data_IF_171585493430
#
_entry.id   IF_171585493430
#
_cell.length_a   1.000
_cell.length_b   1.000
_cell.length_c   1.000
_cell.angle_alpha   90.00
_cell.angle_beta   90.00
_cell.angle_gamma   90.00
#
_symmetry.space_group_name_H-M   'P 1'
#
loop_
_entity.id
_entity.type
_entity.pdbx_description
1 polymer ?
#
# COMPACT_ATOMS: atom_id res chain seq x y z
N UNK A 1 31.91 8.32 -13.57
CA UNK A 1 31.41 7.29 -13.36
C UNK A 1 31.48 6.34 -14.80
N UNK A 2 32.38 5.12 -14.42
CA UNK A 2 32.94 4.16 -16.47
C UNK A 2 31.00 3.68 -16.70
N UNK A 3 30.88 4.35 -17.68
CA UNK A 3 29.56 4.09 -18.08
C UNK A 3 30.02 2.58 -19.36
N UNK A 4 30.75 2.10 -19.68
CA UNK A 4 31.35 0.97 -20.18
C UNK A 4 31.16 1.25 -22.12
N UNK A 5 31.80 0.68 -23.09
CA UNK A 5 31.22 0.74 -24.55
C UNK A 5 29.81 0.77 -25.11
N UNK A 6 29.39 1.14 -26.27
CA UNK A 6 28.36 1.16 -26.73
C UNK A 6 27.23 -0.35 -26.58
N UNK A 7 28.30 -1.38 -26.55
CA UNK A 7 28.06 -2.53 -26.53
C UNK A 7 27.24 -3.36 -25.26
N UNK A 8 28.40 -2.71 -23.93
CA UNK A 8 28.05 -2.76 -22.85
C UNK A 8 26.22 -2.08 -21.87
N UNK A 9 26.39 -0.46 -22.45
CA UNK A 9 25.46 -0.08 -22.65
C UNK A 9 24.25 -0.48 -23.49
N UNK A 10 23.95 -1.23 -24.32
CA UNK A 10 22.95 -1.79 -24.90
C UNK A 10 22.35 -2.96 -24.14
N UNK A 11 23.66 -3.79 -23.10
CA UNK A 11 23.28 -5.16 -22.80
C UNK A 11 22.71 -4.87 -21.12
N UNK A 12 22.99 -3.22 -20.75
CA UNK A 12 22.71 -2.95 -19.52
C UNK A 12 21.21 -2.44 -19.84
N UNK A 13 20.95 -1.98 -20.81
CA UNK A 13 19.45 -1.31 -21.61
C UNK A 13 18.77 -2.63 -21.50
N UNK A 14 19.01 -3.86 -21.76
CA UNK A 14 18.10 -4.92 -22.14
C UNK A 14 17.90 -5.74 -20.61
N UNK A 15 19.03 -5.86 -19.81
CA UNK A 15 18.67 -6.35 -18.13
C UNK A 15 17.70 -5.16 -17.82
N UNK A 16 17.63 -3.64 -17.80
CA UNK A 16 16.97 -3.19 -17.16
C UNK A 16 15.50 -3.16 -17.55
N UNK A 17 15.26 -3.32 -18.91
CA UNK A 17 13.83 -3.67 -19.37
C UNK A 17 13.21 -4.78 -19.26
N UNK A 18 13.95 -6.24 -19.13
CA UNK A 18 13.69 -7.26 -18.66
C UNK A 18 13.34 -7.25 -17.12
N UNK A 19 14.22 -6.41 -16.25
CA UNK A 19 13.18 -6.39 -14.87
C UNK A 19 12.37 -5.25 -14.82
N UNK A 20 12.28 -3.88 -15.75
CA UNK A 20 10.81 -3.44 -15.75
C UNK A 20 9.62 -4.69 -16.36
N UNK A 21 10.03 -5.62 -17.16
CA UNK A 21 8.56 -5.93 -17.89
C UNK A 21 8.58 -7.11 -16.48
N UNK A 22 9.05 -7.84 -16.20
CA UNK A 22 8.62 -9.04 -14.93
C UNK A 22 8.66 -8.20 -13.57
N UNK A 23 8.41 -6.71 -13.48
CA UNK A 23 8.46 -5.82 -12.78
C UNK A 23 6.97 -6.15 -11.89
N UNK A 24 7.09 -7.06 -10.38
CA UNK A 24 5.79 -7.53 -10.33
C UNK A 24 6.17 -7.34 -8.49
N UNK A 25 4.62 -6.47 -7.79
CA UNK A 25 4.90 -6.86 -5.95
C UNK A 25 5.09 -7.92 -5.48
N UNK A 26 6.16 -7.83 -4.71
CA UNK A 26 6.74 -8.70 -3.57
C UNK A 26 5.67 -9.47 -2.31
N UNK A 27 5.52 -10.69 -2.13
CA UNK A 27 4.29 -11.13 -1.37
C UNK A 27 4.27 -9.95 0.29
N UNK A 28 4.98 -9.61 0.72
CA UNK A 28 4.89 -8.68 1.89
C UNK A 28 5.32 -7.21 1.50
N UNK A 29 5.43 -6.97 0.25
CA UNK A 29 5.91 -5.88 -0.01
C UNK A 29 4.76 -4.47 0.22
N UNK A 30 5.11 -3.70 1.15
CA UNK A 30 3.89 -2.44 1.14
C UNK A 30 3.71 -0.92 -0.36
N UNK A 31 2.62 -0.90 -0.73
CA UNK A 31 2.79 -0.29 -1.65
C UNK A 31 3.69 1.42 -1.91
N UNK A 32 4.05 1.73 -0.83
CA UNK A 32 4.78 2.70 -0.63
C UNK A 32 6.31 2.02 -1.40
N UNK A 33 6.55 0.83 -1.04
CA UNK A 33 8.09 0.31 -0.86
C UNK A 33 8.31 -0.17 -2.73
N UNK A 34 6.69 -0.56 -2.85
CA UNK A 34 6.49 -1.08 -4.21
C UNK A 34 6.73 0.18 -5.70
N UNK A 35 6.33 1.37 -4.41
CA UNK A 35 6.24 2.78 -5.73
C UNK A 35 7.86 3.29 -5.49
N UNK A 36 8.33 3.31 -4.47
CA UNK A 36 10.08 4.00 -4.53
C UNK A 36 10.59 2.71 -5.64
N UNK A 37 10.47 1.26 -5.43
CA UNK A 37 11.51 0.05 -5.85
C UNK A 37 11.05 0.51 -7.63
N UNK A 38 9.66 1.21 -8.23
CA UNK A 38 9.22 1.43 -9.75
C UNK A 38 9.93 2.73 -9.99
N UNK A 39 9.98 3.42 -9.04
CA UNK A 39 10.40 5.32 -9.30
C UNK A 39 12.03 4.94 -9.74
N UNK A 40 12.36 3.76 -8.84
CA UNK A 40 14.17 3.58 -8.74
C UNK A 40 14.79 3.47 -10.10
N UNK A 41 13.76 2.41 -10.69
CA UNK A 41 13.84 1.35 -11.86
C UNK A 41 13.58 2.05 -13.10
N UNK A 42 12.39 3.17 -12.76
CA UNK A 42 12.22 4.10 -13.96
C UNK A 42 13.46 4.91 -14.33
N UNK A 43 14.35 6.08 -13.15
CA UNK A 43 15.59 6.21 -13.17
C UNK A 43 16.40 5.68 -13.77
N UNK A 44 16.59 4.36 -13.25
CA UNK A 44 17.72 3.47 -13.96
C UNK A 44 17.46 3.17 -15.88
N UNK A 45 15.90 2.80 -16.02
CA UNK A 45 15.64 2.84 -17.48
C UNK A 45 16.08 4.40 -18.55
N UNK A 46 15.83 5.74 -17.44
CA UNK A 46 16.08 7.09 -18.24
C UNK A 46 17.46 7.06 -18.07
N UNK A 47 18.26 6.53 -17.42
CA UNK A 47 20.34 6.81 -17.09
C UNK A 47 20.45 5.69 -18.26
N UNK A 48 19.51 4.85 -18.71
CA UNK A 48 20.32 3.83 -19.97
C UNK A 48 19.76 4.33 -20.93
N UNK A 49 19.17 5.42 -21.58
CA UNK A 49 18.61 6.46 -22.62
C UNK A 49 17.21 5.73 -22.69
N UNK A 50 16.20 5.72 -21.65
CA UNK A 50 14.60 5.16 -22.32
C UNK A 50 14.46 6.56 -22.59
N UNK A 51 13.53 6.72 -23.51
CA UNK A 51 12.52 8.30 -23.57
C UNK A 51 11.32 7.20 -23.34
N UNK A 52 10.71 6.27 -22.98
CA UNK A 52 9.66 6.18 -22.77
C UNK A 52 9.04 5.91 -21.30
N UNK A 53 9.55 5.73 -20.68
CA UNK A 53 9.58 6.34 -18.99
C UNK A 53 9.24 7.39 -18.23
N UNK A 54 8.11 8.17 -18.98
CA UNK A 54 7.01 9.20 -18.78
C UNK A 54 6.59 8.51 -17.09
N UNK A 55 5.52 9.95 -16.45
CA UNK A 55 5.11 9.43 -15.24
C UNK A 55 3.75 8.95 -15.68
N UNK A 56 3.31 8.44 -16.66
CA UNK A 56 2.11 7.83 -17.19
C UNK A 56 2.58 6.10 -17.32
N UNK A 57 3.82 5.97 -17.69
CA UNK A 57 4.29 4.60 -17.86
C UNK A 57 4.63 4.24 -16.04
N UNK A 58 4.86 5.16 -15.52
CA UNK A 58 5.00 5.13 -13.50
C UNK A 58 3.71 4.61 -12.83
N UNK A 59 2.62 5.46 -13.48
CA UNK A 59 1.50 4.92 -13.02
C UNK A 59 0.73 3.71 -13.35
N UNK A 60 0.73 3.42 -14.63
CA UNK A 60 0.20 2.37 -15.38
C UNK A 60 0.89 1.21 -14.87
N UNK A 61 2.38 1.02 -14.70
CA UNK A 61 3.10 -0.30 -13.95
C UNK A 61 2.54 -0.15 -12.75
N UNK A 62 2.45 0.79 -12.19
CA UNK A 62 2.67 0.33 -10.47
C UNK A 62 1.00 -0.39 -10.70
N UNK A 63 -0.17 0.47 -11.19
CA UNK A 63 -1.30 -0.20 -10.86
C UNK A 63 -1.73 -1.72 -11.59
N UNK A 64 -0.62 -1.90 -12.04
CA UNK A 64 -0.54 -2.98 -13.06
C UNK A 64 -0.16 -4.15 -12.17
N UNK A 65 1.07 -3.51 -11.50
CA UNK A 65 1.90 -4.53 -10.39
C UNK A 65 1.09 -4.60 -9.04
N UNK A 66 0.06 -3.81 -8.90
CA UNK A 66 -0.86 -3.74 -7.71
C UNK A 66 -2.46 -4.83 -7.81
N UNK A 67 -2.67 -4.90 -9.15
CA UNK A 67 -4.15 -5.25 -9.27
C UNK A 67 -4.43 -6.71 -8.80
N UNK A 68 -3.04 -7.22 -8.48
CA UNK A 68 -3.58 -8.51 -8.42
C UNK A 68 -3.74 -9.14 -6.85
N UNK A 69 -3.17 -8.02 -6.29
CA UNK A 69 -3.51 -7.88 -4.72
C UNK A 69 -4.38 -7.24 -4.17
N UNK A 70 -4.64 -6.06 -5.05
CA UNK A 70 -6.06 -4.74 -4.78
C UNK A 70 -6.72 -4.96 -5.81
N UNK A 71 -7.20 -5.63 -5.89
CA UNK A 71 -7.94 -5.57 -7.44
C UNK A 71 -9.35 -4.66 -7.22
N UNK A 72 -10.05 -4.84 -5.84
CA UNK A 72 -11.22 -3.75 -5.98
C UNK A 72 -10.64 -1.80 -6.14
N UNK A 73 -9.69 -1.90 -5.56
CA UNK A 73 -9.69 -0.36 -5.49
C UNK A 73 -8.87 0.15 -6.75
N UNK A 74 -7.83 -1.05 -7.29
CA UNK A 74 -7.06 -1.03 -8.79
C UNK A 74 -8.02 -0.91 -10.06
N UNK A 75 -9.41 -1.10 -9.74
CA UNK A 75 -10.34 -1.38 -10.35
C UNK A 75 -11.32 0.05 -10.49
N UNK A 76 -11.21 0.57 -8.88
CA UNK A 76 -12.07 2.09 -8.74
C UNK A 76 -11.28 2.95 -9.20
N UNK A 77 -9.65 2.93 -9.12
CA UNK A 77 -8.71 4.36 -9.74
C UNK A 77 -8.81 3.97 -10.82
N UNK A 78 -8.99 2.97 -11.90
CA UNK A 78 -8.66 2.85 -13.20
C UNK A 78 -10.30 3.33 -14.03
N UNK A 79 -11.43 3.16 -13.34
CA UNK A 79 -12.35 3.72 -14.14
C UNK A 79 -12.71 5.25 -13.46
N UNK A 80 -11.93 5.52 -12.83
CA UNK A 80 -12.01 7.17 -12.27
C UNK A 80 -12.07 8.15 -13.69
N UNK A 81 -13.01 9.01 -14.30
CA UNK A 81 -12.86 9.81 -15.29
C UNK A 81 -11.96 10.45 -15.62
N UNK A 82 -10.97 11.33 -14.14
CA UNK A 82 -10.20 12.35 -14.15
C UNK A 82 -8.44 11.05 -13.88
N UNK A 83 -8.53 9.93 -14.36
CA UNK A 83 -7.88 9.14 -14.34
C UNK A 83 -6.40 9.46 -14.93
N UNK A 84 -6.54 10.24 -16.42
CA UNK A 84 -5.99 10.33 -16.83
C UNK A 84 -4.59 11.83 -16.72
N UNK A 85 -5.04 12.42 -15.93
CA UNK A 85 -4.77 13.51 -15.10
C UNK A 85 -4.12 13.67 -13.61
N UNK A 86 -4.35 12.59 -13.40
CA UNK A 86 -3.91 11.68 -11.97
C UNK A 86 -2.80 11.36 -12.23
N UNK A 87 -1.74 11.93 -11.09
CA UNK A 87 -0.06 12.10 -10.74
C UNK A 87 -0.14 10.37 -10.72
N UNK A 88 0.84 9.86 -10.70
CA UNK A 88 1.40 8.61 -9.84
C UNK A 88 1.58 8.59 -8.13
N UNK A 89 1.55 9.58 -7.62
CA UNK A 89 1.94 9.64 -6.47
C UNK A 89 0.41 10.03 -5.84
N UNK A 90 -0.68 10.80 -6.42
CA UNK A 90 -1.91 11.16 -5.51
C UNK A 90 -2.86 9.70 -5.72
N UNK A 91 -2.19 8.57 -7.02
CA UNK A 91 -2.46 7.53 -7.31
C UNK A 91 -1.76 6.06 -5.90
N UNK A 92 -0.86 6.19 -5.24
CA UNK A 92 -0.06 6.15 -4.47
C UNK A 92 -0.66 6.73 -3.01
N UNK A 93 -1.66 8.05 -2.93
CA UNK A 93 -2.15 8.23 -1.84
C UNK A 93 -3.31 7.62 -1.43
N UNK A 94 -3.83 7.27 -2.87
CA UNK A 94 -5.47 6.90 -3.03
C UNK A 94 -5.17 5.62 -1.82
N UNK A 95 -4.06 4.39 -2.19
CA UNK A 95 -3.66 3.08 -1.58
C UNK A 95 -3.39 3.33 -0.01
N UNK A 96 -2.65 4.59 -0.20
CA UNK A 96 -2.24 4.60 1.67
C UNK A 96 -3.66 4.87 2.27
N UNK A 97 -4.13 6.04 1.80
CA UNK A 97 -5.90 6.53 2.76
C UNK A 97 -6.35 4.91 2.87
N UNK A 98 -6.75 4.20 2.04
CA UNK A 98 -7.50 3.03 2.32
C UNK A 98 -6.48 2.01 2.99
N UNK A 99 -5.34 1.53 3.51
CA UNK A 99 -4.52 1.18 4.81
C UNK A 99 -5.00 1.82 5.91
N UNK A 100 -4.93 3.08 5.93
CA UNK A 100 -5.04 3.94 7.32
C UNK A 100 -6.58 3.83 7.62
N UNK A 101 -7.89 3.92 6.39
CA UNK A 101 -9.07 3.52 6.87
C UNK A 101 -9.58 2.57 7.16
N UNK A 102 -8.39 1.01 6.49
CA UNK A 102 -8.82 -0.33 7.11
C UNK A 102 -8.55 -0.26 8.58
N UNK A 103 -6.97 -0.05 9.07
CA UNK A 103 -6.74 -0.10 10.17
C UNK A 103 -7.57 0.88 11.03
N UNK A 104 -8.12 1.97 10.82
CA UNK A 104 -8.80 2.49 11.90
C UNK A 104 -10.40 1.80 12.01
N UNK A 105 -11.14 0.79 11.11
CA UNK A 105 -12.25 0.69 11.12
C UNK A 105 -11.93 -0.63 11.90
N UNK A 106 -11.05 -1.20 11.99
CA UNK A 106 -10.35 -2.42 12.53
C UNK A 106 -10.57 -1.88 13.99
N UNK A 107 -9.40 -0.79 14.31
CA UNK A 107 -10.02 -0.71 15.61
C UNK A 107 -10.88 0.15 16.62
N UNK A 108 -11.81 0.64 15.59
CA UNK A 108 -13.57 0.95 15.58
C UNK A 108 -13.89 -0.41 16.62
N UNK A 109 -13.83 -1.95 15.57
CA UNK A 109 -14.60 -2.63 15.74
C UNK A 109 -13.67 -3.66 17.02
N UNK A 110 -12.85 -3.49 17.19
CA UNK A 110 -12.03 -3.58 18.91
C UNK A 110 -12.46 -2.91 19.76
N UNK A 111 -12.56 -1.72 19.62
CA UNK A 111 -13.67 -0.80 20.75
C UNK A 111 -14.80 -1.51 20.98
N UNK A 112 -15.77 -1.73 19.99
CA UNK A 112 -16.90 -2.50 20.12
C UNK A 112 -16.85 -3.52 20.82
N UNK A 113 -16.24 -4.32 20.29
CA UNK A 113 -16.18 -5.67 20.83
C UNK A 113 -15.69 -5.74 22.43
N UNK A 114 -14.83 -4.63 23.13
CA UNK A 114 -14.51 -4.28 24.18
C UNK A 114 -15.35 -3.90 25.21
N UNK A 115 -16.05 -3.19 24.70
CA UNK A 115 -17.55 -2.07 25.53
C UNK A 115 -18.56 -3.28 25.77
N UNK A 116 -18.60 -4.68 24.78
CA UNK A 116 -19.59 -5.75 24.93
C UNK A 116 -19.50 -6.75 26.21
N UNK A 117 -18.14 -6.63 26.55
CA UNK A 117 -17.49 -7.81 27.45
C UNK A 117 -18.21 -6.77 28.96
N UNK A 118 -18.95 -7.26 29.51
CA UNK A 118 -19.52 -7.00 30.90
C UNK A 118 -18.61 -7.34 31.77
N UNK A 119 -17.67 -6.35 32.31
CA UNK A 119 -17.07 -7.00 33.25
C UNK A 119 -17.89 -7.50 34.94
N UNK A 120 -17.44 -8.22 34.93
CA UNK A 120 -18.59 -9.38 35.65
C UNK A 120 -18.06 -9.31 37.27
N UNK A 121 -17.20 -8.40 37.24
CA UNK A 121 -16.59 -8.54 38.85
C UNK A 121 -16.89 -7.52 39.75
N UNK A 122 -17.27 -8.04 40.83
CA UNK A 122 -17.88 -7.34 42.36
C UNK A 122 -19.59 -7.11 42.29
N UNK A 123 -20.48 -7.86 42.72
CA UNK A 123 -21.31 -7.61 43.60
C UNK A 123 -21.16 -8.26 44.87
N UNK A 124 -20.44 -7.65 45.64
CA UNK A 124 -20.12 -7.95 47.12
C UNK A 124 -21.42 -6.83 47.91
N UNK A 125 -22.22 -8.04 47.94
CA UNK A 125 -23.57 -7.89 49.17
C UNK A 125 -22.67 -7.51 50.41
N UNK A 126 -22.71 -6.82 50.97
CA UNK A 126 -22.86 -6.65 52.82
C UNK A 126 -23.69 -6.65 53.42
N UNK A 127 -24.05 -8.20 53.81
CA UNK A 127 -25.20 -8.37 54.69
C UNK A 127 -24.54 -7.62 56.12
N UNK A 128 -25.12 -6.50 56.43
CA UNK A 128 -25.45 -5.88 57.49
C UNK A 128 -26.61 -6.51 58.23
N UNK A 129 -26.37 -7.30 59.18
CA UNK A 129 -26.92 -7.85 60.18
C UNK A 129 -26.90 -6.91 61.45
N UNK A 130 -28.36 -6.33 61.65
CA UNK A 130 -28.81 -5.40 62.74
C UNK A 130 -29.86 -7.12 63.12
N UNK A 131 -29.54 -7.52 64.44
CA UNK A 131 -30.25 -8.12 64.87
C UNK A 131 -30.28 -7.41 66.79
N UNK A 132 -31.11 -6.14 67.13
CA UNK A 132 -32.20 -5.65 67.87
C UNK A 132 -31.30 -5.91 69.58
N UNK A 133 -31.31 -4.92 69.92
CA UNK A 133 -31.41 -4.41 72.17
C UNK A 133 -32.22 -5.47 72.22
N UNK A 134 -31.58 -5.89 73.42
CA UNK A 134 -32.45 -6.28 75.03
C UNK A 134 -31.13 -6.64 76.08
#
# INVERSE_FOLDING_TARGET
LYRGSASIQRSNYEVVQDEADEFAMKEDEEPRELYWRLTTLAVSLRDHGSKDTDKNWIKRKFLKAMMPYHKAMSSVILQRPDFHTLSSCEVLDEFVAMSILDKTADNAVLHSQRAKKPNLALKAKVNVEEEDEE
#
